data_IF_081556622971
#
_entry.id   IF_081556622971
#
_cell.length_a   1.000
_cell.length_b   1.000
_cell.length_c   1.000
_cell.angle_alpha   90.00
_cell.angle_beta   90.00
_cell.angle_gamma   90.00
#
_symmetry.space_group_name_H-M   'P 1'
#
loop_
_entity.id
_entity.type
_entity.pdbx_description
1 polymer ?
#
# COMPACT_ATOMS: atom_id res chain seq x y z
N UNK A 1 4.79 6.50 0.52
CA UNK A 1 5.00 6.04 -0.60
C UNK A 1 4.10 6.13 -1.55
N UNK A 2 3.28 5.71 -1.10
CA UNK A 2 1.65 5.74 -2.18
C UNK A 2 1.11 7.29 -1.49
N UNK A 3 -0.30 6.96 -1.86
CA UNK A 3 -1.51 8.25 -1.49
C UNK A 3 -2.55 7.00 -1.51
N UNK A 4 -3.78 7.17 -0.62
CA UNK A 4 -4.65 6.86 -1.00
C UNK A 4 -5.80 8.21 -0.77
N UNK A 5 -6.38 8.84 -1.90
CA UNK A 5 -7.24 9.80 -1.78
C UNK A 5 -8.69 9.43 -1.61
N UNK A 6 -9.08 10.37 -0.69
CA UNK A 6 -11.04 10.73 -0.39
C UNK A 6 -11.26 9.95 1.01
N UNK A 7 -10.74 9.28 0.96
CA UNK A 7 -10.69 8.65 2.35
C UNK A 7 -11.78 7.32 2.78
N UNK A 8 -11.67 7.02 1.49
CA UNK A 8 -12.20 5.41 1.08
C UNK A 8 -12.01 4.98 -0.03
N UNK A 9 -10.79 4.97 -0.87
CA UNK A 9 -10.03 4.44 -2.22
C UNK A 9 -10.61 4.81 -3.39
N UNK A 10 -10.69 6.23 -3.34
CA UNK A 10 -11.82 7.08 -4.53
C UNK A 10 -9.90 6.83 -5.96
N UNK A 11 -9.14 6.98 -5.18
CA UNK A 11 -7.50 6.84 -5.95
C UNK A 11 -6.54 6.56 -5.24
N UNK A 12 -5.45 5.54 -5.83
CA UNK A 12 -4.81 5.27 -4.89
C UNK A 12 -3.11 5.72 -5.89
N UNK A 13 -2.26 6.75 -5.28
CA UNK A 13 -1.73 6.94 -5.92
C UNK A 13 0.23 6.14 -5.32
N UNK A 14 0.73 5.83 -6.68
CA UNK A 14 1.70 4.99 -6.33
C UNK A 14 2.86 5.31 -6.77
N UNK A 15 4.19 5.77 -5.65
CA UNK A 15 5.86 6.09 -6.57
C UNK A 15 6.47 4.62 -6.91
N UNK A 16 6.48 4.48 -7.96
CA UNK A 16 6.98 3.21 -9.14
C UNK A 16 8.76 3.86 -9.30
N UNK A 17 8.93 4.95 -8.84
CA UNK A 17 10.45 5.27 -9.33
C UNK A 17 11.23 6.02 -8.15
N UNK A 18 12.55 6.01 -8.01
CA UNK A 18 13.17 6.38 -7.17
C UNK A 18 12.97 7.82 -7.46
N UNK A 19 13.20 8.78 -6.35
CA UNK A 19 13.32 10.52 -6.78
C UNK A 19 14.50 10.90 -7.56
N UNK A 20 14.43 11.42 -8.38
CA UNK A 20 15.71 12.30 -9.28
C UNK A 20 16.20 10.70 -10.56
N UNK A 21 15.70 9.84 -10.34
CA UNK A 21 16.07 8.64 -11.65
C UNK A 21 14.51 7.93 -12.24
N UNK A 22 14.61 8.34 -13.07
CA UNK A 22 13.55 7.91 -13.99
C UNK A 22 13.04 6.41 -14.34
N UNK A 23 14.66 6.07 -14.19
CA UNK A 23 14.94 4.50 -14.76
C UNK A 23 15.20 3.73 -13.55
N UNK A 24 15.43 4.23 -12.30
CA UNK A 24 15.22 3.31 -11.04
C UNK A 24 14.06 3.23 -10.47
N UNK A 25 13.60 1.98 -10.59
CA UNK A 25 12.39 1.31 -10.20
C UNK A 25 12.65 0.87 -8.86
N UNK A 26 11.51 1.27 -8.11
CA UNK A 26 11.49 0.44 -6.92
C UNK A 26 11.08 -1.08 -7.08
N UNK A 27 11.65 -2.38 -6.43
CA UNK A 27 11.72 -3.37 -6.31
C UNK A 27 10.31 -3.80 -5.89
N UNK A 28 9.55 -4.94 -7.14
CA UNK A 28 7.82 -5.44 -6.66
C UNK A 28 7.09 -5.21 -5.50
N UNK A 29 8.53 -6.02 -4.50
CA UNK A 29 7.75 -6.03 -3.40
C UNK A 29 7.05 -5.03 -2.73
N UNK A 30 8.47 -3.84 -2.36
CA UNK A 30 7.95 -2.90 -2.17
C UNK A 30 7.14 -2.28 -2.69
N UNK A 31 6.71 -2.10 -3.82
CA UNK A 31 5.35 -1.14 -4.80
C UNK A 31 4.30 -2.22 -3.89
N UNK A 32 4.28 -3.55 -3.72
CA UNK A 32 3.14 -4.51 -3.34
C UNK A 32 2.91 -3.84 -2.02
N UNK A 33 3.74 -4.06 -0.88
CA UNK A 33 3.27 -3.45 0.35
C UNK A 33 2.97 -2.04 0.48
N UNK A 34 2.99 -1.03 -0.47
CA UNK A 34 2.97 0.16 -0.42
C UNK A 34 1.38 0.03 -0.89
N UNK A 35 1.22 -0.81 -1.90
CA UNK A 35 -0.31 -1.05 -2.25
C UNK A 35 -1.30 -1.53 -1.16
N UNK A 36 -1.19 -2.20 -0.54
CA UNK A 36 -1.19 -2.74 0.40
C UNK A 36 -1.87 -1.76 1.81
N UNK A 37 -0.83 -0.97 1.88
CA UNK A 37 -0.92 -0.26 3.45
C UNK A 37 -1.67 0.71 2.76
N UNK A 38 -1.58 0.98 0.99
CA UNK A 38 -2.77 2.20 0.74
C UNK A 38 -4.26 1.41 0.47
N UNK A 39 -4.21 0.18 0.27
CA UNK A 39 -5.54 -0.26 0.49
C UNK A 39 -6.54 -0.27 2.04
N UNK A 40 -5.57 -0.34 2.84
CA UNK A 40 -5.71 -0.32 4.21
C UNK A 40 -6.58 1.06 4.60
N UNK A 41 -5.91 2.03 4.04
CA UNK A 41 -6.74 3.23 4.04
C UNK A 41 -8.07 3.25 3.71
N UNK A 42 -8.68 2.72 2.78
CA UNK A 42 -9.72 2.69 2.61
C UNK A 42 -10.97 2.30 4.02
N UNK A 43 -10.76 1.63 4.73
CA UNK A 43 -10.99 1.39 6.11
C UNK A 43 -10.66 2.11 7.27
N UNK A 44 -9.75 2.51 7.30
CA UNK A 44 -8.92 3.09 8.31
C UNK A 44 -7.91 4.31 8.34
N UNK A 45 -8.41 5.69 8.41
CA UNK A 45 -7.42 7.08 8.46
C UNK A 45 -6.01 6.98 8.68
N UNK A 46 -6.21 6.49 10.43
CA UNK A 46 -5.09 6.55 11.15
C UNK A 46 -4.84 4.89 11.33
N UNK A 47 -3.06 5.14 11.43
CA UNK A 47 -1.47 4.02 11.49
C UNK A 47 -2.52 3.59 12.88
N UNK A 48 -3.27 3.05 13.63
CA UNK A 48 -3.84 2.52 14.59
C UNK A 48 -3.55 0.66 14.71
N UNK A 49 -4.36 -0.10 15.74
CA UNK A 49 -4.01 -1.12 15.77
C UNK A 49 -4.88 -1.72 14.83
N UNK A 50 -5.99 -1.43 14.73
CA UNK A 50 -6.97 -1.99 13.93
C UNK A 50 -6.52 -1.59 12.45
N UNK A 51 -5.64 -0.65 11.66
CA UNK A 51 -5.32 -0.56 10.56
C UNK A 51 -4.03 -1.52 10.38
N UNK A 52 -3.01 -1.76 11.23
CA UNK A 52 -1.89 -3.08 10.99
C UNK A 52 -3.01 -4.52 11.35
N UNK A 53 -3.84 -4.83 12.31
CA UNK A 53 -4.46 -6.07 11.85
C UNK A 53 -4.53 -6.17 10.46
N UNK A 54 -5.85 -5.40 9.50
CA UNK A 54 -6.16 -5.21 8.32
C UNK A 54 -4.78 -5.82 7.73
N UNK A 55 -3.72 -4.96 7.63
CA UNK A 55 -2.75 -4.82 6.69
C UNK A 55 -1.67 -6.34 6.87
N UNK A 56 -1.99 -6.98 8.38
CA UNK A 56 -1.53 -8.25 8.36
C UNK A 56 -2.50 -9.38 7.51
N UNK A 57 -3.85 -9.10 8.02
CA UNK A 57 -4.70 -10.08 6.95
C UNK A 57 -4.61 -9.95 5.62
N UNK A 58 -4.50 -9.02 5.08
CA UNK A 58 -4.46 -8.98 3.43
C UNK A 58 -3.14 -9.53 3.03
N UNK A 59 -2.05 -9.31 3.74
CA UNK A 59 -0.53 -9.83 3.34
C UNK A 59 -1.00 -11.16 3.35
N UNK A 60 -1.79 -11.70 4.79
CA UNK A 60 -1.46 -13.36 4.16
C UNK A 60 -2.43 -13.94 3.81
N UNK A 61 -3.82 -13.03 3.13
CA UNK A 61 -4.26 -13.97 2.24
C UNK A 61 -3.28 -13.77 1.04
N UNK A 62 -2.47 -12.94 0.75
CA UNK A 62 -2.05 -12.04 -0.42
C UNK A 62 -1.01 -14.13 -0.90
N UNK A 63 -0.02 -14.22 0.62
CA UNK A 63 0.68 -15.29 0.54
C UNK A 63 0.29 -16.57 0.13
N UNK A 64 -1.49 -16.46 0.33
CA UNK A 64 -1.73 -17.96 0.37
C UNK A 64 -2.40 -17.64 -1.42
N UNK A 65 -1.86 -16.81 -1.98
CA UNK A 65 -2.41 -17.35 -3.60
C UNK A 65 -1.30 -17.48 -4.70
N UNK A 66 -0.28 -17.48 -3.94
CA UNK A 66 1.24 -17.82 -4.78
C UNK A 66 2.05 -18.55 -4.12
#
# INVERSE_FOLDING_TARGET
>A
MGLNVGGGGAEIKLRLRRPSNEWDFFPYEQVLDTMLHELCHNEYGPHNADFYNLLDEIRKVLSLLF
#
